data_IF_267279872081
#
_entry.id   IF_267279872081
#
_cell.length_a   1.000
_cell.length_b   1.000
_cell.length_c   1.000
_cell.angle_alpha   90.00
_cell.angle_beta   90.00
_cell.angle_gamma   90.00
#
_symmetry.space_group_name_H-M   'P 1'
#
loop_
_entity.id
_entity.type
_entity.pdbx_description
1 polymer ?
#
# COMPACT_ATOMS: atom_id res chain seq x y z
N UNK A 1 -4.18 -28.44 -46.24
CA UNK A 1 -4.79 -27.31 -47.19
C UNK A 1 -6.17 -26.55 -46.77
N UNK A 2 -5.95 -25.16 -46.41
CA UNK A 2 -7.22 -24.13 -46.45
C UNK A 2 -6.86 -23.66 -45.49
N UNK A 3 -6.22 -21.99 -45.95
CA UNK A 3 -6.59 -20.89 -46.43
C UNK A 3 -6.48 -19.63 -45.38
N UNK A 4 -5.60 -19.03 -44.85
CA UNK A 4 -5.51 -17.25 -44.12
C UNK A 4 -6.36 -16.79 -44.96
N UNK A 5 -7.34 -16.30 -43.95
CA UNK A 5 -8.02 -14.75 -44.06
C UNK A 5 -7.42 -13.21 -43.51
N UNK A 6 -6.92 -12.78 -44.05
CA UNK A 6 -5.96 -11.47 -43.41
C UNK A 6 -7.64 -10.42 -43.64
N UNK A 7 -7.86 -9.79 -42.41
CA UNK A 7 -8.64 -8.51 -42.53
C UNK A 7 -7.57 -7.43 -41.94
N UNK A 8 -7.12 -6.40 -42.94
CA UNK A 8 -7.07 -4.91 -42.60
C UNK A 8 -7.94 -4.11 -42.38
N UNK A 9 -8.16 -3.48 -41.29
CA UNK A 9 -8.64 -2.46 -41.52
C UNK A 9 -7.69 -0.89 -41.28
N UNK A 10 -8.56 -0.61 -41.85
CA UNK A 10 -7.85 1.25 -42.04
C UNK A 10 -8.49 2.14 -41.24
N UNK A 11 -7.77 2.50 -40.44
CA UNK A 11 -7.81 3.91 -39.52
C UNK A 11 -7.26 5.41 -40.41
N UNK A 12 -8.21 6.18 -40.72
CA UNK A 12 -8.20 7.48 -41.58
C UNK A 12 -7.95 7.72 -40.46
N UNK A 13 -6.77 9.28 -40.41
CA UNK A 13 -6.68 10.36 -39.55
C UNK A 13 -7.58 11.72 -40.16
N UNK A 14 -8.09 12.31 -39.04
CA UNK A 14 -8.68 13.80 -39.63
C UNK A 14 -8.27 14.57 -38.46
N UNK A 15 -7.25 15.44 -38.84
CA UNK A 15 -6.74 16.93 -38.49
C UNK A 15 -7.88 17.92 -38.47
N UNK A 16 -7.78 18.86 -37.49
CA UNK A 16 -8.89 20.27 -37.87
C UNK A 16 -8.13 20.82 -36.81
N UNK A 17 -8.07 22.15 -37.27
CA UNK A 17 -7.21 22.78 -36.38
C UNK A 17 -8.02 24.72 -35.91
N UNK A 18 -7.67 24.81 -35.28
CA UNK A 18 -7.30 26.19 -34.93
C UNK A 18 -8.58 27.47 -34.61
N UNK A 19 -8.49 28.27 -33.76
CA UNK A 19 -9.19 29.55 -33.28
C UNK A 19 -8.73 30.17 -32.12
N UNK A 20 -7.53 30.92 -32.26
CA UNK A 20 -7.47 31.66 -31.58
C UNK A 20 -8.37 33.23 -31.63
N UNK A 21 -9.10 33.96 -30.37
CA UNK A 21 -9.03 35.37 -30.11
C UNK A 21 -8.98 36.04 -28.91
N UNK A 22 -7.97 36.58 -28.66
CA UNK A 22 -7.73 37.80 -27.26
C UNK A 22 -8.53 38.57 -27.55
N UNK A 23 -9.25 39.27 -26.08
CA UNK A 23 -10.14 40.15 -25.43
C UNK A 23 -9.13 41.05 -24.41
N UNK A 24 -9.35 42.08 -24.05
CA UNK A 24 -8.81 42.60 -23.14
C UNK A 24 -9.51 43.66 -22.47
N UNK A 25 -9.53 43.96 -21.11
CA UNK A 25 -9.53 45.48 -20.10
C UNK A 25 -11.25 45.19 -19.58
N UNK A 26 -11.06 45.74 -18.34
CA UNK A 26 -10.24 46.40 -17.66
C UNK A 26 -11.39 47.08 -16.32
N UNK A 27 -11.35 47.26 -15.24
CA UNK A 27 -11.56 48.35 -14.63
C UNK A 27 -11.84 47.59 -12.92
N UNK A 28 -11.40 48.85 -11.79
CA UNK A 28 -11.31 48.68 -10.79
C UNK A 28 -12.82 49.14 -10.56
N UNK A 29 -12.59 48.64 -8.98
CA UNK A 29 -13.31 49.33 -7.90
C UNK A 29 -12.91 48.75 -6.23
N UNK A 30 -12.20 49.40 -5.92
CA UNK A 30 -12.34 49.34 -4.16
C UNK A 30 -13.23 49.60 -3.35
N UNK A 31 -13.41 48.31 -2.56
CA UNK A 31 -14.36 48.89 -1.37
C UNK A 31 -13.53 47.90 -0.10
N UNK A 32 -13.11 49.07 0.70
CA UNK A 32 -12.88 48.30 2.25
C UNK A 32 -14.24 47.30 3.09
N UNK A 33 -13.94 46.53 3.64
CA UNK A 33 -13.99 46.16 5.23
C UNK A 33 -13.78 45.03 5.84
N UNK A 34 -13.03 45.04 6.50
CA UNK A 34 -13.40 43.95 7.98
C UNK A 34 -13.01 42.78 8.23
N UNK A 35 -12.69 42.34 9.30
CA UNK A 35 -12.15 41.28 9.61
C UNK A 35 -12.97 40.09 10.45
N UNK A 36 -12.89 38.75 10.23
CA UNK A 36 -13.18 37.45 11.15
C UNK A 36 -12.14 36.80 10.99
N UNK A 37 -11.29 36.48 12.32
CA UNK A 37 -10.23 35.96 12.63
C UNK A 37 -10.88 33.99 12.00
N UNK A 38 -10.54 33.61 11.08
CA UNK A 38 -10.70 32.10 11.25
C UNK A 38 -9.01 31.36 10.96
N UNK A 39 -8.53 31.12 12.13
CA UNK A 39 -7.43 30.23 12.30
C UNK A 39 -7.55 28.90 11.21
N UNK A 40 -7.05 28.91 10.13
CA UNK A 40 -6.55 27.74 9.06
C UNK A 40 -5.31 27.24 9.71
N UNK A 41 -5.56 26.41 10.17
CA UNK A 41 -4.35 24.93 10.54
C UNK A 41 -3.57 24.49 9.01
N UNK A 42 -2.85 25.12 8.93
CA UNK A 42 -1.75 24.52 7.67
C UNK A 42 -1.15 23.18 8.09
N UNK A 43 -1.46 22.28 7.37
CA UNK A 43 -1.38 21.39 6.93
C UNK A 43 0.90 20.89 6.30
N UNK A 44 1.23 21.64 7.50
CA UNK A 44 2.94 21.60 7.25
C UNK A 44 3.48 20.10 6.54
N UNK A 45 2.88 19.45 5.36
CA UNK A 45 3.77 18.33 5.23
C UNK A 45 5.72 18.38 4.98
N UNK A 46 6.06 18.50 6.02
CA UNK A 46 7.56 18.47 5.94
C UNK A 46 8.09 17.99 4.99
N UNK A 47 8.50 18.29 3.63
CA UNK A 47 9.59 17.46 2.77
C UNK A 47 10.81 17.32 3.87
N UNK A 48 11.31 16.36 4.87
CA UNK A 48 12.86 16.51 5.33
C UNK A 48 13.35 16.52 3.97
N UNK A 49 14.14 17.84 3.62
CA UNK A 49 15.31 18.06 3.00
C UNK A 49 16.42 17.32 4.00
N UNK A 50 16.83 15.89 3.24
CA UNK A 50 17.93 15.43 3.18
C UNK A 50 19.43 16.48 2.78
N UNK A 51 19.59 17.93 3.04
CA UNK A 51 21.09 18.23 2.66
C UNK A 51 21.87 17.54 3.69
N UNK A 52 22.73 16.36 3.66
CA UNK A 52 23.57 15.67 4.38
C UNK A 52 25.00 16.31 3.32
N UNK A 53 25.62 17.13 4.03
CA UNK A 53 26.43 17.81 3.97
C UNK A 53 27.68 16.84 2.78
N UNK A 54 28.12 17.17 1.51
CA UNK A 54 29.18 16.21 0.90
C UNK A 54 30.33 15.63 1.38
N UNK A 55 30.46 16.44 2.79
CA UNK A 55 31.73 16.31 3.53
C UNK A 55 31.59 15.12 4.73
N UNK A 56 30.38 14.83 4.83
CA UNK A 56 30.02 13.97 6.27
C UNK A 56 30.63 12.31 5.95
N UNK A 57 29.97 12.15 4.65
CA UNK A 57 29.70 10.56 3.84
C UNK A 57 31.10 10.09 3.21
N UNK A 58 32.09 10.71 3.21
CA UNK A 58 33.56 10.20 2.20
C UNK A 58 34.19 9.39 3.21
N UNK A 59 33.82 8.21 2.50
CA UNK A 59 34.45 7.20 3.22
C UNK A 59 33.29 5.94 3.28
N UNK A 60 32.27 6.51 3.36
CA UNK A 60 30.99 5.30 3.56
C UNK A 60 30.59 4.58 2.15
N UNK A 61 30.01 3.35 2.42
CA UNK A 61 29.14 2.81 1.40
C UNK A 61 28.09 3.01 1.30
N UNK A 62 28.04 3.75 0.31
CA UNK A 62 26.14 3.84 -0.55
C UNK A 62 25.42 3.15 -0.35
N UNK A 63 24.10 3.23 0.48
CA UNK A 63 23.22 1.48 0.37
C UNK A 63 22.09 2.26 -0.09
N UNK A 64 20.93 1.83 -0.33
CA UNK A 64 19.59 2.22 -0.68
C UNK A 64 18.53 1.04 -0.39
N UNK A 65 18.04 1.21 0.31
CA UNK A 65 16.62 0.90 0.69
C UNK A 65 15.39 1.13 0.60
N UNK A 66 14.65 0.10 -0.29
CA UNK A 66 13.30 0.51 -0.76
C UNK A 66 12.26 0.02 0.36
N UNK A 67 11.12 0.88 0.86
CA UNK A 67 10.03 0.11 1.55
C UNK A 67 9.28 -0.12 0.94
N UNK A 68 8.29 -1.00 1.72
CA UNK A 68 6.65 -1.79 0.97
C UNK A 68 6.02 -0.61 0.62
N UNK A 69 5.47 0.51 1.47
CA UNK A 69 4.89 1.08 1.09
C UNK A 69 5.51 2.49 1.48
N UNK A 70 4.47 3.61 2.17
CA UNK A 70 5.25 4.78 2.56
C UNK A 70 5.37 4.81 3.53
N UNK A 71 6.34 5.19 4.49
CA UNK A 71 7.05 5.69 5.53
C UNK A 71 6.05 5.17 7.13
N UNK A 72 6.17 4.45 7.98
CA UNK A 72 5.55 4.14 8.81
C UNK A 72 6.02 3.36 10.34
N UNK A 73 5.29 3.10 10.81
CA UNK A 73 6.03 2.91 12.72
C UNK A 73 6.86 1.53 11.85
N UNK A 74 6.16 0.55 11.24
CA UNK A 74 6.76 -1.03 10.79
C UNK A 74 8.28 -0.10 10.35
N UNK A 75 8.81 0.93 9.86
CA UNK A 75 9.76 1.27 9.69
C UNK A 75 10.64 1.73 10.38
N UNK A 76 10.13 2.11 11.56
CA UNK A 76 10.84 2.75 13.28
C UNK A 76 12.14 2.42 13.13
N UNK A 77 12.49 1.48 13.31
CA UNK A 77 13.76 0.30 13.53
C UNK A 77 15.18 1.17 12.77
N UNK A 78 14.73 1.17 11.23
CA UNK A 78 15.70 2.05 10.20
C UNK A 78 15.92 3.52 10.42
N UNK A 79 14.67 4.23 10.95
CA UNK A 79 14.61 5.64 10.99
C UNK A 79 15.62 5.76 12.10
N UNK A 80 14.74 5.47 12.81
CA UNK A 80 16.14 5.28 14.45
C UNK A 80 17.99 4.72 14.07
N UNK A 81 17.86 4.01 13.39
CA UNK A 81 19.28 3.64 13.20
C UNK A 81 19.67 4.98 12.20
N UNK A 82 19.25 5.21 11.25
CA UNK A 82 19.58 6.57 10.43
C UNK A 82 19.69 7.76 11.13
N UNK A 83 18.76 8.38 12.41
CA UNK A 83 18.39 9.40 13.28
C UNK A 83 19.96 9.07 14.44
N UNK A 84 20.36 8.34 14.96
CA UNK A 84 21.00 8.22 16.06
C UNK A 84 22.47 7.69 15.53
N UNK A 85 22.99 7.50 13.75
CA UNK A 85 24.17 7.28 13.21
C UNK A 85 24.54 6.34 13.37
N UNK A 86 24.11 4.90 13.51
CA UNK A 86 24.18 3.51 13.71
C UNK A 86 25.01 3.51 12.32
N UNK A 87 24.02 3.62 11.16
CA UNK A 87 24.35 3.44 9.66
C UNK A 87 25.79 3.98 9.49
N UNK A 88 26.30 5.07 9.77
CA UNK A 88 27.54 6.00 9.41
C UNK A 88 28.57 4.95 10.47
N UNK A 89 28.16 4.59 11.92
CA UNK A 89 28.89 3.95 12.48
C UNK A 89 29.68 3.09 11.86
N UNK A 90 28.37 2.27 11.62
CA UNK A 90 29.15 1.28 10.65
C UNK A 90 29.67 1.39 8.97
N UNK A 91 29.58 2.51 9.28
CA UNK A 91 30.88 2.98 7.58
C UNK A 91 29.64 2.75 6.40
N UNK A 92 28.40 3.30 6.68
CA UNK A 92 27.32 3.09 5.64
C UNK A 92 26.75 4.36 5.60
N UNK A 93 26.39 4.81 4.38
CA UNK A 93 25.32 5.93 4.30
C UNK A 93 24.18 5.44 3.39
N UNK A 94 22.99 5.38 4.11
CA UNK A 94 21.88 4.69 4.01
C UNK A 94 20.99 5.58 3.26
N UNK A 95 20.39 5.31 2.19
CA UNK A 95 19.30 6.25 1.77
C UNK A 95 17.97 5.31 2.48
N UNK A 96 17.19 5.88 2.82
CA UNK A 96 15.71 5.23 2.83
C UNK A 96 14.31 5.72 1.81
N UNK A 97 13.96 5.15 0.86
CA UNK A 97 13.03 5.33 -0.38
C UNK A 97 12.14 4.89 -0.20
N UNK A 98 10.98 5.51 -0.77
CA UNK A 98 9.70 4.78 -0.54
C UNK A 98 9.06 4.27 -2.25
N UNK A 99 8.95 3.13 -2.52
CA UNK A 99 8.65 2.79 -3.96
C UNK A 99 7.64 3.43 -4.70
N UNK A 100 8.63 3.50 -5.91
CA UNK A 100 7.98 4.61 -6.60
C UNK A 100 6.43 4.09 -7.53
N UNK A 101 6.91 2.73 -8.57
CA UNK A 101 6.07 1.50 -9.00
C UNK A 101 6.48 0.49 -8.76
N UNK A 102 5.28 -0.02 -9.19
CA UNK A 102 5.83 -1.48 -8.69
C UNK A 102 6.16 -2.13 -7.41
N UNK A 103 6.07 -3.65 -7.48
CA UNK A 103 6.48 -4.35 -6.09
C UNK A 103 7.87 -4.37 -6.24
N UNK A 104 8.44 -3.69 -4.83
CA UNK A 104 9.68 -3.42 -4.38
C UNK A 104 10.96 -4.98 -4.14
N UNK A 105 10.07 -5.77 -4.48
CA UNK A 105 11.24 -7.39 -5.27
C UNK A 105 11.58 -7.15 -6.87
N UNK A 106 10.68 -6.30 -7.20
CA UNK A 106 10.95 -5.98 -8.56
C UNK A 106 12.27 -4.60 -8.73
N UNK A 107 11.58 -3.83 -7.94
CA UNK A 107 12.60 -2.57 -7.74
C UNK A 107 14.09 -3.43 -7.40
N UNK A 108 14.11 -4.01 -6.31
CA UNK A 108 15.36 -4.74 -6.03
C UNK A 108 16.28 -5.50 -7.18
N UNK A 109 15.46 -6.67 -7.80
CA UNK A 109 15.36 -7.33 -8.65
C UNK A 109 16.75 -6.53 -10.20
N UNK A 110 16.03 -5.82 -10.04
CA UNK A 110 16.46 -4.73 -11.24
C UNK A 110 17.66 -3.38 -10.89
N UNK A 111 18.07 -3.67 -9.81
CA UNK A 111 19.21 -2.91 -9.11
C UNK A 111 18.51 -1.27 -8.86
N UNK A 112 17.42 -1.00 -8.60
CA UNK A 112 16.86 0.35 -7.83
C UNK A 112 17.27 0.40 -6.59
N UNK A 113 17.33 -0.17 -5.54
CA UNK A 113 18.07 -0.14 -4.36
C UNK A 113 18.86 -1.39 -3.99
N UNK A 114 19.60 -1.81 -2.95
CA UNK A 114 20.50 -3.13 -2.86
C UNK A 114 19.45 -3.78 -1.63
N UNK A 115 18.52 -3.14 -0.94
CA UNK A 115 17.39 -3.80 -0.16
C UNK A 115 16.17 -3.57 -0.16
N UNK A 116 15.32 -4.36 0.14
CA UNK A 116 14.14 -3.88 0.18
C UNK A 116 13.62 -4.83 1.29
N UNK A 117 12.19 -3.80 1.49
CA UNK A 117 11.02 -4.34 2.53
C UNK A 117 9.95 -4.90 1.60
N UNK A 118 9.40 -6.24 2.22
CA UNK A 118 8.79 -6.56 1.18
C UNK A 118 7.77 -7.66 2.33
N UNK A 119 7.07 -8.53 1.72
CA UNK A 119 5.78 -9.31 2.38
C UNK A 119 6.13 -10.86 2.30
N UNK A 120 6.02 -11.86 2.31
CA UNK A 120 6.53 -13.45 2.63
C UNK A 120 5.91 -13.47 1.27
N UNK A 121 4.44 -13.18 1.18
CA UNK A 121 3.82 -13.76 -0.59
C UNK A 121 4.25 -13.34 -1.36
N UNK A 122 4.59 -11.60 -1.32
CA UNK A 122 5.48 -11.39 -2.86
C UNK A 122 6.90 -11.87 -3.13
N UNK A 123 7.50 -12.20 -2.06
CA UNK A 123 8.48 -12.75 -2.26
C UNK A 123 8.68 -14.26 -2.53
N UNK A 124 7.55 -15.00 -2.00
CA UNK A 124 7.64 -16.34 -2.27
C UNK A 124 7.04 -16.45 -3.77
N UNK A 125 6.32 -15.66 -4.46
CA UNK A 125 5.43 -15.28 -6.18
C UNK A 125 7.00 -14.84 -6.51
N UNK A 126 7.97 -14.17 -6.27
CA UNK A 126 8.76 -13.47 -7.04
C UNK A 126 9.74 -14.82 -7.25
N UNK A 127 10.47 -15.70 -6.41
CA UNK A 127 10.81 -16.79 -6.32
C UNK A 127 10.54 -17.91 -6.89
N UNK A 128 9.05 -18.14 -7.05
CA UNK A 128 8.59 -19.82 -7.54
C UNK A 128 7.73 -19.25 -8.98
N UNK A 129 7.93 -18.06 -9.47
CA UNK A 129 7.37 -17.81 -10.48
C UNK A 129 8.14 -18.26 -12.09
N UNK A 130 7.13 -18.51 -13.02
CA UNK A 130 7.97 -18.85 -14.13
C UNK A 130 9.43 -18.45 -14.68
N UNK A 131 9.72 -17.52 -14.24
CA UNK A 131 11.21 -16.28 -14.72
C UNK A 131 11.55 -16.08 -13.20
N UNK A 132 11.70 -16.44 -12.31
CA UNK A 132 12.37 -16.43 -10.32
C UNK A 132 13.20 -14.73 -11.03
N UNK A 133 12.69 -13.91 -9.92
CA UNK A 133 13.65 -12.69 -9.82
C UNK A 133 15.16 -13.13 -9.13
N UNK A 134 15.93 -12.89 -9.73
CA UNK A 134 17.29 -12.46 -8.46
C UNK A 134 17.32 -11.73 -7.64
N UNK A 135 16.63 -12.17 -6.67
CA UNK A 135 16.38 -12.04 -5.21
C UNK A 135 16.72 -12.63 -4.11
N UNK A 136 16.78 -12.44 -2.76
CA UNK A 136 17.35 -13.63 -1.67
C UNK A 136 16.62 -12.79 -0.56
N UNK A 137 16.02 -13.50 0.67
CA UNK A 137 15.63 -13.20 1.67
C UNK A 137 16.78 -13.29 2.59
N UNK A 138 16.82 -12.17 3.28
CA UNK A 138 17.83 -12.06 3.76
C UNK A 138 17.88 -12.01 5.82
N UNK A 139 16.55 -11.23 5.85
CA UNK A 139 15.96 -11.66 7.66
C UNK A 139 14.85 -11.30 7.63
N UNK A 140 13.70 -11.64 8.84
CA UNK A 140 12.33 -11.50 9.06
C UNK A 140 12.74 -9.97 9.82
N UNK A 141 11.49 -8.89 9.70
CA UNK A 141 11.68 -7.58 10.41
C UNK A 141 10.49 -7.95 11.84
N UNK A 142 9.33 -8.59 11.02
CA UNK A 142 8.30 -9.35 11.93
C UNK A 142 7.91 -10.75 12.02
N UNK A 143 7.61 -11.55 12.77
CA UNK A 143 8.03 -12.52 13.04
C UNK A 143 6.68 -13.57 12.96
N UNK A 144 6.06 -12.17 13.40
CA UNK A 144 4.43 -12.96 13.27
C UNK A 144 3.01 -12.18 12.65
N UNK A 145 2.02 -12.68 11.90
CA UNK A 145 1.59 -11.85 11.01
C UNK A 145 0.57 -11.25 11.64
N UNK A 146 0.60 -9.75 11.80
CA UNK A 146 -0.35 -8.91 12.79
C UNK A 146 -1.20 -8.15 11.53
N UNK A 147 -1.30 -9.24 10.43
CA UNK A 147 -3.04 -9.15 10.13
C UNK A 147 -3.66 -9.70 10.19
N UNK A 148 -5.46 -8.95 9.86
CA UNK A 148 -6.83 -10.13 9.99
C UNK A 148 -7.82 -9.35 9.25
N UNK A 149 -9.00 -9.83 9.67
CA UNK A 149 -10.54 -9.31 8.86
C UNK A 149 -10.97 -8.95 10.17
N UNK A 150 -11.34 -7.78 9.65
CA UNK A 150 -12.26 -6.95 10.30
C UNK A 150 -13.34 -7.52 9.75
N UNK A 151 -14.04 -6.47 10.68
CA UNK A 151 -16.30 -6.82 10.37
C UNK A 151 -16.87 -5.97 11.18
N UNK A 152 -17.88 -5.42 11.33
CA UNK A 152 -18.15 -4.59 12.38
C UNK A 152 -19.07 -5.35 13.64
N UNK A 153 -19.05 -4.74 14.57
CA UNK A 153 -19.72 -5.20 15.99
C UNK A 153 -20.99 -5.31 15.71
N UNK A 154 -21.55 -6.37 15.89
CA UNK A 154 -22.76 -6.77 16.24
C UNK A 154 -24.01 -7.40 14.41
N UNK A 155 -23.07 -7.44 13.48
CA UNK A 155 -23.65 -8.02 12.33
C UNK A 155 -23.39 -9.50 12.20
N UNK A 156 -23.24 -10.09 12.90
CA UNK A 156 -23.41 -11.68 12.90
C UNK A 156 -22.09 -12.21 12.03
N UNK A 157 -20.93 -11.31 11.79
CA UNK A 157 -19.70 -12.00 11.79
C UNK A 157 -18.44 -12.33 12.00
N UNK A 158 -18.68 -14.11 12.50
CA UNK A 158 -17.70 -14.32 13.84
C UNK A 158 -16.29 -14.89 13.38
N UNK A 159 -16.81 -15.66 11.84
CA UNK A 159 -15.58 -16.29 11.14
C UNK A 159 -15.66 -16.75 10.47
N UNK A 160 -14.33 -16.85 9.40
CA UNK A 160 -14.49 -17.28 7.82
C UNK A 160 -15.63 -17.86 7.26
N UNK A 161 -16.24 -18.67 7.70
CA UNK A 161 -17.73 -19.19 7.61
C UNK A 161 -18.82 -18.20 7.28
N UNK A 162 -19.08 -17.44 8.01
CA UNK A 162 -20.01 -16.26 7.97
C UNK A 162 -19.63 -15.18 6.58
N UNK A 163 -18.58 -15.04 5.64
CA UNK A 163 -18.01 -14.48 4.64
C UNK A 163 -18.98 -14.76 3.43
N UNK A 164 -19.66 -16.11 3.23
CA UNK A 164 -20.68 -16.57 2.32
C UNK A 164 -21.66 -15.11 1.90
N UNK A 165 -21.91 -15.06 0.98
CA UNK A 165 -22.90 -13.94 0.33
C UNK A 165 -22.47 -12.16 1.00
N UNK A 166 -21.19 -12.07 1.49
CA UNK A 166 -20.69 -10.61 2.10
C UNK A 166 -20.15 -10.35 1.30
N UNK A 167 -19.35 -8.91 1.01
CA UNK A 167 -18.36 -8.38 0.23
C UNK A 167 -17.50 -7.94 1.32
N UNK A 168 -16.31 -8.03 0.88
CA UNK A 168 -15.06 -7.83 1.11
C UNK A 168 -14.54 -7.12 0.25
N UNK A 169 -13.66 -5.68 0.89
CA UNK A 169 -13.16 -4.77 0.25
C UNK A 169 -11.31 -4.86 0.24
N UNK A 170 -10.57 -5.05 -0.35
CA UNK A 170 -9.33 -5.25 -0.16
C UNK A 170 -8.58 -4.66 -1.55
N UNK A 171 -7.34 -4.75 -1.85
CA UNK A 171 -6.38 -4.52 -3.26
C UNK A 171 -6.37 -4.96 -4.13
N UNK A 172 -6.80 -6.44 -4.28
CA UNK A 172 -7.17 -7.60 -5.75
C UNK A 172 -5.82 -7.97 -5.66
N UNK A 173 -5.27 -8.11 -4.82
CA UNK A 173 -4.18 -8.90 -4.99
C UNK A 173 -4.06 -10.23 -4.82
N UNK A 174 -2.82 -10.99 -5.61
CA UNK A 174 -3.36 -12.72 -6.10
C UNK A 174 -2.95 -13.12 -4.35
N UNK A 175 -2.24 -12.87 -3.62
CA UNK A 175 -1.72 -12.75 -2.28
C UNK A 175 -2.77 -12.85 -1.29
N UNK A 176 -3.58 -12.26 -1.56
CA UNK A 176 -4.92 -11.55 -0.71
C UNK A 176 -6.03 -12.45 -1.19
N UNK A 177 -5.82 -12.90 -2.24
CA UNK A 177 -7.34 -14.41 -2.24
C UNK A 177 -6.72 -15.07 -2.31
N UNK A 178 -5.84 -15.67 -1.60
CA UNK A 178 -5.06 -17.24 -1.69
C UNK A 178 -4.96 -17.53 0.03
N UNK A 179 -5.05 -16.33 1.03
CA UNK A 179 -5.07 -16.02 2.17
C UNK A 179 -6.54 -16.22 2.23
N UNK A 180 -7.75 -15.23 2.03
CA UNK A 180 -9.32 -15.35 2.00
C UNK A 180 -9.54 -16.66 1.72
N UNK A 181 -9.17 -17.19 0.51
CA UNK A 181 -9.44 -18.98 -0.20
C UNK A 181 -8.80 -20.01 1.02
N UNK A 182 -8.09 -19.59 2.03
CA UNK A 182 -7.34 -21.04 2.62
C UNK A 182 -8.29 -20.49 3.91
N UNK A 183 -8.41 -19.39 4.68
CA UNK A 183 -8.91 -19.35 5.78
C UNK A 183 -10.73 -19.86 5.41
N UNK A 184 -11.07 -19.49 4.64
CA UNK A 184 -12.56 -19.68 4.35
C UNK A 184 -12.63 -21.44 4.01
N UNK A 185 -11.69 -21.70 3.10
CA UNK A 185 -12.12 -23.36 3.03
C UNK A 185 -11.56 -23.89 4.20
N UNK A 186 -10.77 -23.57 5.28
CA UNK A 186 -9.99 -24.34 6.37
C UNK A 186 -11.63 -24.21 7.25
N UNK A 187 -12.59 -23.10 7.34
CA UNK A 187 -13.68 -23.05 8.00
C UNK A 187 -15.08 -23.30 7.48
N UNK A 188 -14.74 -24.62 5.90
CA UNK A 188 -15.82 -24.77 5.47
C UNK A 188 -17.11 -24.12 4.67
N UNK A 189 -16.34 -23.18 4.60
CA UNK A 189 -17.34 -22.20 3.28
C UNK A 189 -16.32 -22.06 2.05
N UNK A 190 -17.47 -22.06 1.20
CA UNK A 190 -16.80 -21.52 -0.29
C UNK A 190 -16.60 -20.08 -0.57
N UNK A 191 -15.75 -20.16 -1.12
CA UNK A 191 -14.75 -19.36 -1.17
C UNK A 191 -15.47 -18.29 -2.73
N UNK A 192 -15.86 -18.99 -3.52
CA UNK A 192 -16.85 -18.32 -4.69
C UNK A 192 -18.30 -17.79 -4.41
N UNK A 193 -18.30 -17.80 -3.14
CA UNK A 193 -19.57 -17.35 -2.35
C UNK A 193 -19.51 -15.74 -2.32
N UNK A 194 -17.75 -15.61 -1.74
CA UNK A 194 -17.77 -13.81 -1.61
C UNK A 194 -17.33 -13.30 -2.06
N UNK A 195 -18.28 -12.33 -2.64
CA UNK A 195 -18.22 -10.38 -3.17
C UNK A 195 -17.00 -10.20 -2.83
N UNK A 196 -16.01 -9.96 -4.14
CA UNK A 196 -14.21 -8.92 -3.70
C UNK A 196 -14.74 -8.01 -4.52
N UNK A 197 -14.64 -6.70 -3.94
CA UNK A 197 -14.35 -5.43 -4.28
C UNK A 197 -12.90 -4.64 -4.11
N UNK A 198 -12.15 -4.49 -5.23
CA UNK A 198 -11.13 -3.27 -4.76
C UNK A 198 -11.41 -2.13 -3.85
N UNK A 199 -11.15 -1.75 -2.86
CA UNK A 199 -11.02 -0.66 -1.94
C UNK A 199 -10.49 0.77 -2.90
N UNK A 200 -11.37 1.78 -2.32
CA UNK A 200 -11.29 2.65 -3.28
C UNK A 200 -10.34 3.87 -2.12
N UNK A 201 -9.30 3.22 -0.87
CA UNK A 201 -9.52 3.73 0.06
C UNK A 201 -10.36 4.48 0.86
N UNK A 202 -11.03 4.47 0.78
CA UNK A 202 -11.78 5.05 1.96
C UNK A 202 -12.07 4.15 3.50
N UNK A 203 -11.63 4.62 4.60
CA UNK A 203 -11.87 4.10 5.91
C UNK A 203 -12.90 3.21 5.77
N UNK A 204 -12.67 2.05 6.89
CA UNK A 204 -13.91 0.87 7.01
C UNK A 204 -15.21 1.76 7.55
N UNK A 205 -15.01 2.83 8.64
CA UNK A 205 -16.28 3.96 8.70
C UNK A 205 -17.24 4.20 7.46
N UNK A 206 -16.43 4.72 6.61
CA UNK A 206 -16.72 5.28 5.33
C UNK A 206 -17.81 4.38 4.61
N UNK A 207 -17.26 2.90 4.86
CA UNK A 207 -17.45 1.66 3.73
C UNK A 207 -18.64 1.10 4.76
N UNK A 208 -19.10 1.60 5.71
CA UNK A 208 -20.27 0.73 6.58
C UNK A 208 -21.44 -0.06 6.24
N UNK A 209 -22.19 0.61 4.90
CA UNK A 209 -23.54 0.59 4.46
C UNK A 209 -22.63 -0.38 3.17
N UNK A 210 -21.82 -0.41 2.66
CA UNK A 210 -21.29 -1.22 1.56
C UNK A 210 -20.25 -2.23 1.21
N UNK A 211 -19.57 -2.54 2.44
CA UNK A 211 -18.65 -3.41 2.56
C UNK A 211 -19.08 -4.16 3.80
N UNK A 212 -18.83 -5.57 4.16
CA UNK A 212 -19.10 -6.13 5.41
C UNK A 212 -17.89 -6.46 5.83
N UNK A 213 -16.54 -6.84 5.25
CA UNK A 213 -15.66 -7.57 5.67
C UNK A 213 -14.30 -6.75 4.69
N UNK A 214 -13.44 -6.19 5.71
CA UNK A 214 -12.25 -5.72 5.05
C UNK A 214 -10.59 -6.34 6.04
N UNK A 215 -9.47 -6.51 5.08
CA UNK A 215 -8.24 -6.86 5.75
C UNK A 215 -7.50 -5.67 6.27
N UNK A 216 -7.09 -6.18 7.49
CA UNK A 216 -6.55 -4.51 8.72
C UNK A 216 -5.25 -5.45 9.19
N UNK A 217 -4.58 -4.15 9.69
CA UNK A 217 -3.08 -4.80 10.53
C UNK A 217 -3.45 -4.15 11.75
N UNK A 218 -3.13 -5.16 12.49
CA UNK A 218 -3.45 -4.56 14.33
C UNK A 218 -2.76 -3.23 14.70
N UNK A 219 -1.62 -2.70 14.30
CA UNK A 219 -0.88 -1.60 14.80
C UNK A 219 -1.29 -0.91 13.97
N UNK A 220 -2.45 -0.49 13.34
CA UNK A 220 -2.84 0.30 12.20
C UNK A 220 -4.44 0.60 12.60
N UNK A 221 -5.26 0.22 11.86
CA UNK A 221 -6.41 0.04 11.36
C UNK A 221 -7.13 0.20 13.23
N UNK A 222 -6.30 -1.16 13.47
CA UNK A 222 -7.20 -1.60 15.21
C UNK A 222 -7.61 -0.46 15.78
N UNK A 223 -6.41 0.17 16.06
CA UNK A 223 -5.78 1.44 16.59
C UNK A 223 -6.48 2.72 16.77
N UNK A 224 -6.76 2.69 15.15
CA UNK A 224 -7.67 3.77 14.29
C UNK A 224 -8.99 3.87 14.94
N UNK A 225 -9.82 2.04 15.07
CA UNK A 225 -10.50 2.26 15.33
C UNK A 225 -10.75 2.49 16.76
N UNK A 226 -9.89 1.81 17.47
CA UNK A 226 -9.78 2.35 19.00
C UNK A 226 -10.12 3.58 19.23
N UNK A 227 -9.01 4.32 18.65
CA UNK A 227 -9.31 6.04 18.82
C UNK A 227 -10.34 6.55 18.72
N UNK A 228 -10.99 6.11 17.83
CA UNK A 228 -11.96 6.79 17.25
C UNK A 228 -13.39 6.56 17.89
N UNK A 229 -13.42 5.25 18.56
CA UNK A 229 -14.49 4.43 19.25
C UNK A 229 -15.54 3.62 18.51
N UNK A 230 -14.79 3.49 17.88
CA UNK A 230 -15.72 2.45 16.24
C UNK A 230 -15.20 0.87 16.79
N UNK A 231 -16.72 0.42 17.21
CA UNK A 231 -16.54 -0.99 17.39
C UNK A 231 -16.09 -2.07 16.21
N UNK A 232 -15.37 -3.07 16.69
CA UNK A 232 -14.95 -3.92 15.39
C UNK A 232 -15.08 -5.35 15.55
N UNK A 233 -15.34 -6.26 15.19
CA UNK A 233 -14.74 -7.57 15.53
C UNK A 233 -13.84 -8.12 14.54
N UNK A 234 -12.61 -8.27 15.21
CA UNK A 234 -11.56 -8.50 14.50
C UNK A 234 -10.77 -9.90 14.59
N UNK A 235 -10.75 -10.70 13.60
CA UNK A 235 -9.75 -12.03 13.54
C UNK A 235 -8.64 -12.30 12.74
N UNK A 236 -7.56 -12.21 13.65
CA UNK A 236 -6.64 -12.30 13.15
C UNK A 236 -5.90 -13.02 12.44
N UNK A 237 -5.48 -13.26 11.12
CA UNK A 237 -5.08 -14.47 10.29
C UNK A 237 -4.52 -15.75 10.83
N UNK A 238 -3.26 -15.21 11.63
CA UNK A 238 -2.48 -16.59 12.56
C UNK A 238 -3.40 -17.25 13.34
N UNK A 239 -5.10 -16.95 13.91
CA UNK A 239 -5.59 -17.37 14.82
C UNK A 239 -6.50 -18.31 13.73
N UNK A 240 -6.86 -17.86 12.70
CA UNK A 240 -7.59 -18.79 11.55
C UNK A 240 -6.64 -19.90 11.36
N UNK A 241 -5.65 -19.72 10.60
CA UNK A 241 -5.03 -20.57 10.13
C UNK A 241 -3.10 -20.64 10.84
N UNK A 242 -2.93 -21.45 11.56
CA UNK A 242 -1.24 -21.18 12.19
C UNK A 242 -0.35 -21.52 11.22
N UNK A 243 -0.89 -21.65 9.59
CA UNK A 243 0.14 -21.79 8.66
C UNK A 243 0.29 -20.32 7.88
N UNK A 244 -0.37 -19.62 7.85
CA UNK A 244 -0.38 -18.37 7.42
C UNK A 244 0.39 -17.09 8.88
N UNK A 245 0.69 -17.65 10.16
CA UNK A 245 1.77 -16.86 10.95
C UNK A 245 3.04 -16.49 9.98
N UNK A 246 2.87 -15.84 9.24
CA UNK A 246 4.01 -15.56 9.09
C UNK A 246 3.66 -14.06 7.92
N UNK A 247 5.39 -13.05 8.04
CA UNK A 247 5.17 -11.79 7.67
C UNK A 247 6.06 -11.42 6.47
#
# INVERSE_FOLDING_TARGET
MMKKKSVAALFTAACLAAGSLAGCSGASSTVSSEAADSTEASDAAQSADNTASENDTKGLEDVTVILDYVANTNHTGMYVALDQGYYKDAGLNVSIVEPTEGATATLVAVGKGDFGISYQEDVTIALTSADPLPIKAIATIIQHNTSGFATYEGKGINSPKDFEGKTYAGWGGPGEEAVLKAVMTQDGADFSKLNMVISDGSGFEALKDKVDVMWFFEGWDNIKCELADFPIHYMPVRDLDSRLDYY
#
